data_IF_063824938325
#
_entry.id   IF_063824938325
#
_cell.length_a   1.000
_cell.length_b   1.000
_cell.length_c   1.000
_cell.angle_alpha   90.00
_cell.angle_beta   90.00
_cell.angle_gamma   90.00
#
_symmetry.space_group_name_H-M   'P 1'
#
loop_
_entity.id
_entity.type
_entity.pdbx_description
1 polymer ?
#
# COMPACT_ATOMS: atom_id res chain seq x y z
N UNK A 1 27.30 -13.78 -10.19
CA UNK A 1 26.54 -12.43 -11.31
C UNK A 1 25.29 -13.28 -11.83
N UNK A 2 24.21 -12.37 -12.41
CA UNK A 2 23.08 -13.03 -12.88
C UNK A 2 23.75 -13.22 -13.87
N UNK A 3 23.37 -14.19 -14.92
CA UNK A 3 23.48 -14.33 -16.22
C UNK A 3 22.60 -13.24 -17.20
N UNK A 4 22.51 -12.71 -17.81
CA UNK A 4 21.37 -11.82 -19.00
C UNK A 4 20.22 -12.90 -19.20
N UNK A 5 20.34 -13.94 -19.53
CA UNK A 5 19.21 -14.78 -19.33
C UNK A 5 18.19 -15.61 -18.25
N UNK A 6 19.16 -15.12 -17.08
CA UNK A 6 18.43 -15.53 -15.96
C UNK A 6 18.07 -14.49 -15.69
N UNK A 7 17.93 -13.30 -15.32
CA UNK A 7 17.77 -12.07 -15.03
C UNK A 7 16.98 -11.52 -15.55
N UNK A 8 16.24 -11.79 -16.74
CA UNK A 8 15.18 -11.54 -17.76
C UNK A 8 13.97 -12.86 -16.97
N UNK A 9 14.36 -13.62 -17.49
CA UNK A 9 13.54 -14.93 -16.93
C UNK A 9 13.25 -14.69 -15.36
N UNK A 10 13.76 -14.30 -14.53
CA UNK A 10 12.81 -14.00 -13.38
C UNK A 10 12.30 -12.85 -13.16
N UNK A 11 12.10 -11.33 -13.86
CA UNK A 11 12.11 -10.35 -13.91
C UNK A 11 10.79 -10.67 -14.67
N UNK A 12 10.57 -11.32 -15.97
CA UNK A 12 9.13 -11.69 -16.62
C UNK A 12 8.51 -12.76 -15.69
N UNK A 13 9.18 -13.61 -14.65
CA UNK A 13 8.40 -14.61 -13.91
C UNK A 13 7.88 -13.50 -12.72
N UNK A 14 8.15 -12.55 -11.88
CA UNK A 14 7.81 -11.81 -11.20
C UNK A 14 6.64 -10.61 -11.80
N UNK A 15 7.17 -10.14 -12.82
CA UNK A 15 5.68 -9.53 -13.63
C UNK A 15 4.44 -10.04 -13.74
N UNK A 16 4.68 -11.46 -14.54
CA UNK A 16 3.77 -12.42 -14.66
C UNK A 16 2.97 -12.87 -13.27
N UNK A 17 3.87 -13.01 -12.41
CA UNK A 17 3.30 -13.41 -10.84
C UNK A 17 2.42 -12.12 -10.70
N UNK A 18 2.74 -10.86 -10.81
CA UNK A 18 2.45 -9.67 -9.69
C UNK A 18 0.50 -9.16 -10.52
N UNK A 19 0.76 -9.18 -12.06
CA UNK A 19 -0.24 -9.14 -13.24
C UNK A 19 -1.28 -10.49 -12.94
N UNK A 20 -0.84 -11.62 -12.05
CA UNK A 20 -1.75 -12.80 -11.62
C UNK A 20 -2.37 -12.12 -10.51
N UNK A 21 -1.85 -11.97 -9.70
CA UNK A 21 -2.54 -11.67 -8.08
C UNK A 21 -2.93 -10.68 -8.47
N UNK A 22 -2.51 -9.14 -9.32
CA UNK A 22 -3.94 -8.30 -9.56
C UNK A 22 -5.45 -8.50 -9.81
N UNK A 23 -4.96 -9.52 -10.86
CA UNK A 23 -6.54 -10.39 -11.23
C UNK A 23 -7.25 -10.88 -10.22
N UNK A 24 -6.66 -11.70 -9.51
CA UNK A 24 -6.84 -13.45 -9.07
C UNK A 24 -7.45 -12.31 -7.19
N UNK A 25 -6.88 -11.78 -7.19
CA UNK A 25 -7.09 -11.37 -5.46
C UNK A 25 -8.09 -10.84 -5.25
N UNK A 26 -8.85 -9.70 -6.24
CA UNK A 26 -10.21 -9.35 -5.94
C UNK A 26 -11.35 -10.04 -5.53
N UNK A 27 -11.33 -11.29 -6.49
CA UNK A 27 -12.31 -12.48 -6.08
C UNK A 27 -12.43 -13.06 -4.82
N UNK A 28 -11.07 -13.04 -3.81
CA UNK A 28 -11.42 -13.26 -2.32
C UNK A 28 -11.97 -11.98 -1.58
N UNK A 29 -12.54 -12.99 -0.54
CA UNK A 29 -13.07 -11.77 0.34
C UNK A 29 -14.03 -12.72 1.38
N UNK A 30 -14.79 -11.99 2.21
CA UNK A 30 -15.86 -12.71 3.06
C UNK A 30 -17.09 -13.07 2.27
N UNK A 31 -17.43 -12.40 1.39
CA UNK A 31 -18.70 -12.46 1.14
C UNK A 31 -18.54 -13.29 -0.19
N UNK A 32 -19.31 -14.26 -0.41
CA UNK A 32 -19.16 -14.91 -2.36
C UNK A 32 -19.64 -14.11 -3.21
N UNK A 33 -18.88 -13.28 -3.94
CA UNK A 33 -18.93 -13.22 -5.27
C UNK A 33 -19.35 -14.20 -6.46
N UNK A 34 -21.13 -13.88 -7.09
CA UNK A 34 -20.95 -14.10 -8.00
C UNK A 34 -20.33 -13.53 -9.38
N UNK A 35 -19.49 -13.81 -10.04
CA UNK A 35 -18.18 -12.96 -10.87
C UNK A 35 -19.82 -13.12 -11.78
N UNK A 36 -20.67 -13.97 -12.15
CA UNK A 36 -21.28 -13.76 -13.72
C UNK A 36 -22.10 -12.15 -13.57
N UNK A 37 -23.16 -12.00 -12.07
CA UNK A 37 -23.61 -10.81 -11.63
C UNK A 37 -22.96 -9.48 -11.75
N UNK A 38 -21.11 -9.67 -11.24
CA UNK A 38 -20.38 -8.56 -11.28
C UNK A 38 -20.18 -8.13 -12.83
N UNK A 39 -20.04 -9.50 -13.84
CA UNK A 39 -19.67 -9.00 -15.35
C UNK A 39 -20.92 -8.63 -15.57
N UNK A 40 -22.33 -8.83 -15.50
CA UNK A 40 -23.62 -8.86 -16.34
C UNK A 40 -23.57 -6.91 -15.46
N UNK A 41 -23.60 -6.70 -14.44
CA UNK A 41 -23.73 -5.49 -14.07
C UNK A 41 -22.72 -4.55 -14.56
N UNK A 42 -21.28 -4.75 -14.47
CA UNK A 42 -20.49 -3.79 -15.09
C UNK A 42 -20.88 -3.38 -16.93
N UNK A 43 -21.50 -4.61 -17.81
CA UNK A 43 -21.47 -4.82 -18.96
C UNK A 43 -22.78 -3.82 -19.01
N UNK A 44 -24.01 -4.39 -18.59
CA UNK A 44 -25.27 -3.51 -18.78
C UNK A 44 -26.16 -2.36 -17.62
N UNK A 45 -24.80 -1.97 -16.88
CA UNK A 45 -24.81 -0.85 -16.22
C UNK A 45 -26.19 -0.98 -14.99
N UNK A 46 -26.28 -2.37 -14.55
CA UNK A 46 -27.49 -2.87 -13.35
C UNK A 46 -26.73 -2.14 -12.02
N UNK A 47 -27.77 -1.90 -11.42
CA UNK A 47 -27.41 -1.58 -9.73
C UNK A 47 -27.36 -2.92 -9.40
N UNK A 48 -26.27 -3.75 -8.83
CA UNK A 48 -26.05 -5.03 -8.41
C UNK A 48 -24.94 -4.51 -6.92
N UNK A 49 -25.16 -5.20 -5.40
CA UNK A 49 -24.58 -4.94 -4.54
C UNK A 49 -22.83 -5.70 -4.67
N UNK A 50 -23.28 -6.77 -5.67
CA UNK A 50 -22.25 -7.76 -5.69
C UNK A 50 -21.00 -6.96 -6.53
N UNK A 51 -21.39 -6.08 -7.13
CA UNK A 51 -20.52 -4.84 -8.48
C UNK A 51 -19.95 -4.08 -7.56
N UNK A 52 -20.82 -3.57 -7.13
CA UNK A 52 -20.41 -2.39 -5.89
C UNK A 52 -19.17 -2.51 -4.36
N UNK A 53 -19.49 -3.96 -4.15
CA UNK A 53 -18.01 -4.46 -3.36
C UNK A 53 -16.93 -4.72 -4.51
N UNK A 54 -17.42 -5.26 -5.20
CA UNK A 54 -16.11 -5.96 -6.16
C UNK A 54 -15.17 -4.25 -6.23
N UNK A 55 -15.84 -3.39 -7.16
CA UNK A 55 -15.67 -2.51 -7.68
C UNK A 55 -14.94 -1.10 -6.49
N UNK A 56 -15.44 -0.96 -5.70
CA UNK A 56 -15.84 0.01 -5.02
C UNK A 56 -14.94 -0.74 -3.49
N UNK A 57 -14.74 -1.92 -3.17
CA UNK A 57 -13.82 -2.18 -2.19
C UNK A 57 -12.53 -2.82 -2.37
N UNK A 58 -12.89 -3.98 -3.33
CA UNK A 58 -12.08 -5.31 -3.41
C UNK A 58 -10.89 -4.71 -4.30
N UNK A 59 -11.62 -3.97 -5.54
CA UNK A 59 -10.54 -3.62 -6.37
C UNK A 59 -9.34 -2.21 -5.92
N UNK A 60 -9.81 -1.67 -5.50
CA UNK A 60 -9.24 -0.09 -4.53
C UNK A 60 -8.35 -0.72 -3.75
N UNK A 61 -8.47 -1.89 -2.71
CA UNK A 61 -8.01 -2.60 -1.92
C UNK A 61 -6.75 -3.39 -2.18
N UNK A 62 -6.48 -3.77 -3.91
CA UNK A 62 -6.04 -4.65 -4.19
C UNK A 62 -5.23 -3.84 -4.70
N UNK A 63 -5.45 -2.54 -5.64
CA UNK A 63 -4.57 -1.90 -6.10
C UNK A 63 -3.67 -1.42 -4.80
N UNK A 64 -4.18 -0.56 -4.12
CA UNK A 64 -3.30 -0.12 -2.54
C UNK A 64 -2.40 -1.03 -2.04
N UNK A 65 -2.55 -2.10 -1.85
CA UNK A 65 -1.70 -3.41 -1.16
C UNK A 65 -0.30 -3.21 -2.72
N UNK A 66 -0.96 -3.71 -3.44
CA UNK A 66 0.15 -3.37 -4.69
C UNK A 66 1.40 -2.19 -4.73
N UNK A 67 1.13 -1.25 -4.71
CA UNK A 67 1.69 0.16 -4.61
C UNK A 67 2.47 0.30 -3.20
N UNK A 68 1.79 0.17 -2.04
CA UNK A 68 2.32 -0.02 -0.96
C UNK A 68 3.45 -1.07 -0.66
N UNK A 69 2.88 -2.21 -0.85
CA UNK A 69 3.74 -3.27 -1.19
C UNK A 69 5.32 -3.08 -2.00
N UNK A 70 4.76 -2.47 -3.47
CA UNK A 70 5.96 -1.54 -4.22
C UNK A 70 6.83 -1.10 -3.69
N UNK A 71 5.99 0.02 -3.03
CA UNK A 71 6.95 1.07 -2.43
C UNK A 71 7.50 0.85 -1.20
N UNK A 72 7.18 -0.10 -0.34
CA UNK A 72 8.24 -0.79 0.81
C UNK A 72 9.44 -1.32 0.07
N UNK A 73 8.85 -2.17 -0.81
CA UNK A 73 10.65 -3.08 -1.78
C UNK A 73 11.54 -2.02 -2.06
N UNK A 74 11.07 -0.94 -2.88
CA UNK A 74 11.62 -0.07 -3.21
C UNK A 74 12.36 0.87 -2.08
N UNK A 75 12.06 1.45 -1.33
CA UNK A 75 12.40 2.06 0.30
C UNK A 75 13.26 0.99 0.66
N UNK A 76 12.96 -0.24 1.21
CA UNK A 76 14.09 -1.40 1.77
C UNK A 76 15.40 -1.51 0.60
N UNK A 77 15.12 -1.77 -0.50
CA UNK A 77 16.28 -2.08 -1.16
C UNK A 77 17.28 -0.81 -1.06
N UNK A 78 16.40 0.42 -1.60
CA UNK A 78 17.21 1.42 -1.36
C UNK A 78 18.00 1.87 0.01
N UNK A 79 17.32 1.62 0.97
CA UNK A 79 17.92 1.70 2.26
C UNK A 79 18.79 0.93 3.00
N UNK A 80 18.95 -0.05 2.21
CA UNK A 80 19.87 -1.52 2.08
C UNK A 80 21.03 -1.06 1.77
N UNK A 81 21.04 -0.23 0.25
CA UNK A 81 22.49 0.39 -0.48
C UNK A 81 23.20 1.37 0.43
N UNK A 82 22.42 2.45 1.36
CA UNK A 82 22.47 3.59 1.51
C UNK A 82 23.28 3.17 3.20
N UNK A 83 23.17 2.45 3.84
CA UNK A 83 23.31 1.56 5.09
C UNK A 83 24.20 0.17 4.74
N UNK A 84 24.77 -0.05 3.73
CA UNK A 84 25.32 -1.11 3.39
C UNK A 84 25.41 -2.25 3.81
N UNK A 85 23.65 -2.64 4.70
CA UNK A 85 23.59 -3.25 5.35
C UNK A 85 22.12 -4.08 5.04
N UNK A 86 22.41 -5.65 4.65
CA UNK A 86 21.21 -6.57 4.49
C UNK A 86 20.35 -6.22 4.86
N UNK A 87 20.38 -6.01 6.51
CA UNK A 87 19.38 -6.59 7.39
C UNK A 87 18.50 -5.05 7.36
N UNK A 88 18.84 -3.77 6.79
CA UNK A 88 18.30 -2.53 7.04
C UNK A 88 16.61 -2.64 6.32
N UNK A 89 15.50 -2.37 6.97
CA UNK A 89 14.96 -2.18 6.77
C UNK A 89 14.24 -0.62 7.60
N UNK A 90 13.21 0.04 6.46
CA UNK A 90 12.67 1.56 7.05
C UNK A 90 12.23 1.65 8.64
N UNK A 91 11.55 0.73 8.88
CA UNK A 91 10.66 0.00 10.31
C UNK A 91 12.15 1.06 11.39
N UNK A 92 12.63 0.24 11.08
CA UNK A 92 14.25 0.15 12.40
C UNK A 92 14.15 1.71 12.73
N UNK A 93 14.19 2.68 11.44
CA UNK A 93 14.58 3.80 12.16
C UNK A 93 13.69 5.07 12.56
N UNK A 94 12.62 4.42 13.12
CA UNK A 94 10.93 4.57 14.08
C UNK A 94 10.21 5.71 13.08
N UNK A 95 10.36 5.71 11.98
CA UNK A 95 9.99 6.14 10.77
C UNK A 95 8.11 6.00 10.99
N UNK A 96 7.67 4.89 10.85
CA UNK A 96 6.87 3.94 10.64
C UNK A 96 6.14 4.12 12.27
N UNK A 97 6.44 3.87 13.29
CA UNK A 97 6.60 4.36 14.93
C UNK A 97 5.71 6.17 15.06
N UNK A 98 6.88 6.92 14.06
CA UNK A 98 6.20 8.67 14.24
C UNK A 98 4.79 8.84 13.65
N UNK A 99 4.75 7.32 12.32
CA UNK A 99 3.53 7.85 11.67
C UNK A 99 2.09 7.28 12.37
N UNK A 100 2.60 6.19 13.53
CA UNK A 100 1.67 5.62 14.11
C UNK A 100 1.32 6.63 15.03
N UNK A 101 2.35 7.20 15.80
CA UNK A 101 1.90 8.54 17.06
C UNK A 101 1.07 9.35 16.39
N UNK A 102 1.33 10.14 14.93
CA UNK A 102 0.57 10.81 14.42
C UNK A 102 -0.91 10.76 13.87
N UNK A 103 -1.53 9.62 13.72
CA UNK A 103 -2.54 8.59 13.89
C UNK A 103 -3.38 8.84 14.64
N UNK A 104 -2.36 8.34 16.00
CA UNK A 104 -3.49 8.58 17.45
C UNK A 104 -3.10 9.91 17.34
N UNK A 105 -2.53 10.74 17.62
CA UNK A 105 -3.14 11.90 17.89
C UNK A 105 -4.22 12.68 16.90
N UNK A 106 -4.41 12.25 15.84
CA UNK A 106 -5.34 12.29 15.40
C UNK A 106 -6.53 11.90 15.37
N UNK A 107 -6.87 10.71 15.92
CA UNK A 107 -8.15 10.52 16.62
C UNK A 107 -8.02 10.43 18.08
N UNK A 108 -7.44 10.54 18.99
CA UNK A 108 -7.00 10.77 20.35
C UNK A 108 -7.34 12.37 20.77
N UNK A 109 -7.08 13.21 20.12
CA UNK A 109 -7.39 14.62 20.42
C UNK A 109 -8.84 15.05 20.33
N UNK A 110 -9.36 15.25 21.06
CA UNK A 110 -10.84 16.33 20.71
C UNK A 110 -11.18 17.39 19.91
N UNK A 111 -11.61 17.24 18.50
CA UNK A 111 -11.43 18.28 17.62
C UNK A 111 -10.66 17.86 16.79
N UNK A 112 -9.67 17.25 16.68
CA UNK A 112 -8.03 17.20 15.23
C UNK A 112 -8.89 16.08 14.54
N UNK A 113 -9.84 15.26 15.17
CA UNK A 113 -10.66 14.02 13.79
C UNK A 113 -11.85 14.41 13.01
N UNK A 114 -11.37 14.65 11.52
CA UNK A 114 -12.15 15.32 10.44
C UNK A 114 -12.05 14.74 9.50
N UNK A 115 -12.58 14.15 8.97
CA UNK A 115 -13.44 12.91 7.82
C UNK A 115 -13.99 14.11 6.89
N UNK A 116 -13.58 14.23 5.36
CA UNK A 116 -14.06 15.06 4.75
C UNK A 116 -13.49 13.84 3.21
N UNK A 117 -14.13 13.10 2.97
CA UNK A 117 -13.95 11.85 2.04
C UNK A 117 -13.21 12.51 0.37
N UNK A 118 -12.57 12.06 0.11
CA UNK A 118 -11.31 10.66 0.65
C UNK A 118 -11.11 10.61 1.52
N UNK A 119 -10.52 12.00 2.51
CA UNK A 119 -9.40 12.05 3.47
C UNK A 119 -9.82 12.30 4.66
N UNK A 120 -9.02 11.64 5.41
CA UNK A 120 -9.22 11.97 7.16
C UNK A 120 -7.66 12.66 7.55
N UNK A 121 -8.15 13.71 8.73
CA UNK A 121 -6.75 14.21 9.22
C UNK A 121 -6.11 13.02 10.06
N UNK A 122 -6.51 11.71 9.95
CA UNK A 122 -5.72 10.65 10.08
C UNK A 122 -4.51 10.78 9.43
N UNK A 123 -4.35 10.70 8.17
CA UNK A 123 -3.43 10.02 6.85
C UNK A 123 -2.58 11.41 7.07
N UNK A 124 -2.98 12.80 7.10
CA UNK A 124 -2.26 13.84 7.12
C UNK A 124 -1.35 13.86 8.38
N UNK A 125 -2.08 13.81 9.71
CA UNK A 125 -1.40 13.82 10.69
C UNK A 125 0.24 12.32 10.80
N UNK A 126 -0.38 11.22 9.75
CA UNK A 126 0.31 10.00 10.21
C UNK A 126 1.60 10.33 8.91
N UNK A 127 1.41 10.71 8.01
CA UNK A 127 2.34 11.42 6.75
C UNK A 127 3.30 12.66 7.52
N UNK A 128 3.00 13.51 8.21
CA UNK A 128 3.35 14.54 9.15
C UNK A 128 4.84 14.09 10.31
N UNK A 129 3.61 12.88 11.02
CA UNK A 129 4.75 12.47 11.72
C UNK A 129 5.99 11.79 11.02
N UNK A 130 5.85 11.10 10.16
CA UNK A 130 6.58 10.53 9.43
C UNK A 130 7.67 11.56 8.87
N UNK A 131 7.27 12.42 8.69
CA UNK A 131 8.42 13.47 7.44
C UNK A 131 9.38 14.06 8.91
N UNK A 132 8.45 14.51 10.19
CA UNK A 132 9.15 15.19 10.88
C UNK A 132 10.27 14.10 11.22
N UNK A 133 9.54 12.99 11.46
CA UNK A 133 11.01 11.81 12.09
C UNK A 133 12.12 11.86 10.94
N UNK A 134 11.89 11.84 9.93
CA UNK A 134 13.08 11.73 8.42
C UNK A 134 13.47 13.24 8.78
N UNK A 135 13.19 14.58 9.17
CA UNK A 135 13.84 15.40 9.21
C UNK A 135 14.75 15.78 10.44
N UNK A 136 14.20 15.01 11.50
CA UNK A 136 15.06 14.88 12.67
C UNK A 136 16.30 13.89 12.76
N UNK A 137 15.76 12.55 11.81
CA UNK A 137 17.42 11.63 11.59
C UNK A 137 18.61 12.62 10.55
N UNK A 138 18.15 13.48 9.72
CA UNK A 138 18.78 13.90 8.67
C UNK A 138 19.73 14.67 9.48
N UNK A 139 18.85 15.87 10.31
CA UNK A 139 19.48 16.88 11.25
C UNK A 139 20.47 15.79 12.79
N UNK A 140 20.42 14.73 12.81
CA UNK A 140 20.77 14.12 13.28
C UNK A 140 22.40 13.93 13.18
N UNK A 141 22.19 13.11 11.98
CA UNK A 141 23.14 12.23 10.55
C UNK A 141 24.14 13.85 9.54
N UNK A 142 23.64 14.99 9.98
CA UNK A 142 24.53 16.29 9.62
C UNK A 142 25.46 16.53 10.86
#
# INVERSE_FOLDING_TARGET
MLTKKRFFFLITGYVLFSVATLIIAPFFGSESLSWRNVLDAVISHHASVDADIFILHRLPRVLLAFLVGGSLALAGGSLQVVLKNPLAEPFILGIAGSGALGAVIAISVPGLYIHADPFSSVQVFSMTGCIICIVIIYRLAA
#
